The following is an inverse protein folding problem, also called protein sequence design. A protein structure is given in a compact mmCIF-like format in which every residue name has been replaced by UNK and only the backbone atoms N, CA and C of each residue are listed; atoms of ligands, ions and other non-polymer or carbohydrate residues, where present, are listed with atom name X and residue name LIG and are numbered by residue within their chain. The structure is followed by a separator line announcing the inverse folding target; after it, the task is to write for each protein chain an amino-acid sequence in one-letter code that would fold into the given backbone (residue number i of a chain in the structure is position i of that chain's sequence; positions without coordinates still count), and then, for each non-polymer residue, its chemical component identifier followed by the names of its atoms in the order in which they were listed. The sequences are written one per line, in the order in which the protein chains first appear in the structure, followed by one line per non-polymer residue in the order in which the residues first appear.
data_IF_774054386275
#
_entry.id   IF_774054386275
#
_cell.length_a   1.000
_cell.length_b   1.000
_cell.length_c   1.000
_cell.angle_alpha   90.00
_cell.angle_beta   90.00
_cell.angle_gamma   90.00
#
_symmetry.space_group_name_H-M   'P 1'
#
loop_
_entity.id
_entity.type
_entity.pdbx_description
1 polymer ?
#
# COMPACT_ATOMS: atom_id res chain seq x y z
N UNK A 1 -14.19 36.57 -24.15
CA UNK A 1 -13.19 36.41 -23.00
C UNK A 1 -12.82 35.42 -23.12
N UNK A 2 -11.69 35.12 -23.66
CA UNK A 2 -11.11 33.21 -23.65
C UNK A 2 -10.47 33.07 -22.37
N UNK A 3 -11.02 32.29 -22.14
CA UNK A 3 -10.48 32.04 -20.27
C UNK A 3 -10.04 30.85 -20.87
N UNK A 4 -8.31 31.01 -20.45
CA UNK A 4 -7.14 29.91 -20.75
C UNK A 4 -7.69 28.94 -20.20
N UNK A 5 -7.84 27.51 -21.10
CA UNK A 5 -8.06 26.05 -20.52
C UNK A 5 -7.61 26.04 -19.10
N UNK A 6 -7.67 25.52 -18.19
CA UNK A 6 -7.19 25.03 -17.01
C UNK A 6 -6.05 24.72 -17.10
N UNK A 7 -4.53 24.51 -16.91
CA UNK A 7 -3.30 23.75 -17.34
C UNK A 7 -3.66 22.44 -16.62
N UNK A 8 -3.11 21.48 -17.13
CA UNK A 8 -3.49 19.74 -16.60
C UNK A 8 -2.48 20.40 -15.29
N UNK A 9 -3.08 19.65 -14.46
CA UNK A 9 -1.90 19.68 -12.65
C UNK A 9 -0.92 18.50 -13.38
N UNK A 10 0.69 19.14 -12.70
CA UNK A 10 1.55 18.44 -13.42
C UNK A 10 2.16 17.72 -12.39
N UNK A 11 2.46 16.24 -12.42
CA UNK A 11 2.65 15.84 -11.83
C UNK A 11 3.80 15.38 -11.04
N UNK A 12 3.91 15.31 -9.75
CA UNK A 12 5.08 15.56 -9.00
C UNK A 12 6.21 14.21 -8.72
N UNK A 13 7.28 15.35 -8.71
CA UNK A 13 8.35 13.53 -9.02
C UNK A 13 7.91 12.48 -8.19
N UNK A 14 7.60 12.56 -6.85
CA UNK A 14 6.69 10.92 -6.40
C UNK A 14 5.49 10.30 -7.10
N UNK A 15 4.80 11.37 -7.50
CA UNK A 15 3.63 10.33 -8.29
C UNK A 15 4.21 9.78 -9.53
N UNK A 16 5.43 10.59 -10.57
CA UNK A 16 5.81 9.74 -11.19
C UNK A 16 6.70 8.27 -11.09
N UNK A 17 7.09 8.33 -9.95
CA UNK A 17 8.04 7.53 -9.22
C UNK A 17 6.76 6.54 -8.93
N UNK A 18 6.02 6.50 -8.48
CA UNK A 18 4.83 6.06 -8.31
C UNK A 18 4.25 5.28 -9.55
N UNK A 19 4.52 5.51 -10.47
CA UNK A 19 3.92 5.51 -11.89
C UNK A 19 4.65 4.85 -12.37
N UNK A 20 5.92 4.75 -12.39
CA UNK A 20 6.90 3.80 -12.67
C UNK A 20 6.52 2.25 -11.60
N UNK A 21 6.68 2.60 -10.79
CA UNK A 21 6.88 1.33 -9.78
C UNK A 21 5.38 0.78 -10.00
N UNK A 22 4.20 0.92 -10.17
CA UNK A 22 3.19 0.24 -10.57
C UNK A 22 3.53 -0.13 -12.22
N UNK A 23 3.89 0.74 -12.87
CA UNK A 23 3.99 0.11 -14.45
C UNK A 23 4.54 -1.31 -14.56
N UNK A 24 5.63 -0.95 -13.77
CA UNK A 24 7.16 -2.29 -13.40
C UNK A 24 6.18 -3.31 -12.60
N UNK A 25 5.50 -3.19 -11.92
CA UNK A 25 4.64 -3.84 -10.97
C UNK A 25 4.16 -4.67 -11.73
N UNK A 26 3.16 -4.03 -12.90
CA UNK A 26 1.85 -4.47 -13.98
C UNK A 26 3.14 -5.70 -15.39
N UNK A 27 3.61 -4.97 -15.38
CA UNK A 27 5.08 -5.92 -16.68
C UNK A 27 5.48 -7.20 -16.20
N UNK A 28 6.60 -6.69 -14.58
CA UNK A 28 7.05 -7.52 -14.15
C UNK A 28 6.56 -7.95 -12.98
N UNK A 29 5.80 -9.03 -12.33
CA UNK A 29 5.20 -9.06 -11.69
C UNK A 29 6.22 -9.76 -10.52
N UNK A 30 6.47 -10.70 -10.77
CA UNK A 30 7.85 -11.50 -10.08
C UNK A 30 9.04 -11.06 -9.40
N UNK A 31 9.24 -10.80 -10.72
CA UNK A 31 10.47 -9.45 -10.18
C UNK A 31 10.04 -7.92 -9.13
N UNK A 32 9.06 -7.47 -9.49
CA UNK A 32 8.58 -6.65 -8.13
C UNK A 32 7.82 -7.38 -6.56
N UNK A 33 7.45 -8.68 -7.01
CA UNK A 33 7.11 -9.32 -5.89
C UNK A 33 8.46 -9.80 -5.44
N UNK A 34 9.71 -10.23 -5.63
CA UNK A 34 10.92 -10.54 -5.56
C UNK A 34 11.61 -9.64 -4.90
N UNK A 35 11.52 -8.45 -5.52
CA UNK A 35 12.18 -7.05 -5.03
C UNK A 35 11.53 -6.58 -3.78
N UNK A 36 10.22 -6.68 -3.76
CA UNK A 36 10.02 -6.06 -1.95
C UNK A 36 9.73 -7.16 -1.51
N UNK A 37 9.95 -8.08 -1.13
CA UNK A 37 10.37 -9.09 -0.41
C UNK A 37 11.79 -9.18 0.30
N UNK A 38 12.69 -8.78 -0.79
CA UNK A 38 14.06 -8.63 -0.45
C UNK A 38 14.21 -6.69 0.04
N UNK A 39 13.54 -6.23 -0.08
CA UNK A 39 13.30 -4.96 1.04
C UNK A 39 12.41 -5.27 2.37
N UNK A 40 11.70 -6.20 2.25
CA UNK A 40 10.73 -6.08 3.76
C UNK A 40 11.94 -7.29 4.36
N UNK A 41 12.36 -8.33 3.77
CA UNK A 41 13.42 -8.75 4.58
C UNK A 41 14.61 -8.12 5.38
N UNK A 42 15.14 -6.90 4.09
CA UNK A 42 16.16 -6.47 4.99
C UNK A 42 15.96 -5.67 6.44
N UNK A 43 14.38 -5.32 6.22
CA UNK A 43 13.75 -4.48 7.29
C UNK A 43 13.76 -4.90 8.40
N UNK A 44 13.14 -5.87 8.53
CA UNK A 44 13.34 -7.22 9.44
C UNK A 44 14.38 -7.41 9.78
N UNK A 45 15.20 -7.99 9.21
CA UNK A 45 16.88 -8.20 9.36
C UNK A 45 17.52 -6.75 10.73
N UNK A 46 16.81 -5.71 10.00
CA UNK A 46 17.38 -4.68 10.77
C UNK A 46 16.65 -4.51 12.42
N UNK A 47 15.43 -4.48 12.12
CA UNK A 47 14.71 -4.79 13.52
C UNK A 47 14.88 -5.59 14.25
N UNK A 48 14.82 -6.74 13.40
CA UNK A 48 15.70 -7.67 14.55
C UNK A 48 17.16 -7.68 15.48
N UNK A 49 17.91 -6.65 14.28
CA UNK A 49 19.41 -6.68 15.26
C UNK A 49 19.47 -5.86 16.05
N UNK A 50 18.20 -4.84 15.67
CA UNK A 50 18.08 -3.70 17.17
C UNK A 50 17.62 -4.22 18.05
N UNK A 51 16.48 -5.13 18.24
CA UNK A 51 15.74 -5.64 19.45
C UNK A 51 17.44 -6.61 20.03
N UNK A 52 17.85 -7.50 19.42
CA UNK A 52 19.06 -8.54 19.54
C UNK A 52 20.11 -7.17 20.17
N UNK A 53 20.34 -6.14 20.08
CA UNK A 53 21.07 -5.45 20.22
C UNK A 53 22.07 -5.37 22.31
N UNK A 54 20.73 -5.10 22.43
CA UNK A 54 21.00 -5.07 24.27
C UNK A 54 20.94 -6.50 24.66
N UNK A 55 20.81 -7.52 24.06
CA UNK A 55 21.78 -9.20 24.36
C UNK A 55 22.52 -9.21 23.85
N UNK A 56 23.23 -8.48 22.94
CA UNK A 56 24.35 -9.18 22.46
C UNK A 56 25.73 -8.34 22.85
N UNK A 57 25.60 -7.35 24.12
CA UNK A 57 26.55 -6.77 24.80
C UNK A 57 26.17 -7.68 26.36
N UNK A 58 25.38 -8.93 26.53
CA UNK A 58 25.71 -9.53 27.88
C UNK A 58 25.61 -11.22 27.32
N UNK A 59 27.23 -11.95 27.00
CA UNK A 59 27.47 -13.13 27.11
C UNK A 59 26.52 -14.26 27.17
N UNK A 60 26.08 -14.07 28.22
CA UNK A 60 24.99 -14.88 28.65
C UNK A 60 23.36 -14.89 28.06
N UNK A 61 22.88 -14.21 27.05
CA UNK A 61 21.66 -13.27 26.82
C UNK A 61 20.55 -13.76 25.59
N UNK A 62 21.55 -14.50 24.82
CA UNK A 62 20.88 -14.79 23.59
C UNK A 62 21.33 -16.25 23.03
N UNK A 63 20.64 -17.10 23.57
CA UNK A 63 20.72 -18.45 22.60
C UNK A 63 20.60 -18.85 21.87
N UNK A 64 21.68 -19.44 20.67
CA UNK A 64 21.63 -19.67 19.60
C UNK A 64 20.16 -20.08 18.95
N UNK A 65 19.51 -20.52 19.44
CA UNK A 65 17.57 -20.80 19.12
C UNK A 65 17.31 -19.91 18.33
N UNK A 66 17.59 -18.62 19.17
CA UNK A 66 16.54 -17.14 18.99
C UNK A 66 17.19 -16.51 17.72
N UNK A 67 18.32 -16.56 17.19
CA UNK A 67 18.60 -16.11 15.68
C UNK A 67 18.54 -17.28 14.92
N UNK A 68 18.16 -18.53 14.69
CA UNK A 68 17.46 -19.29 14.20
C UNK A 68 16.05 -19.25 14.04
N UNK A 69 15.51 -18.69 14.50
CA UNK A 69 14.08 -18.23 15.37
C UNK A 69 13.84 -16.80 14.53
N UNK A 70 14.37 -15.85 14.48
CA UNK A 70 14.58 -14.70 13.81
C UNK A 70 14.91 -14.80 12.63
N UNK A 71 15.58 -15.64 12.02
CA UNK A 71 16.32 -16.02 10.39
C UNK A 71 15.14 -16.99 10.24
N UNK A 72 13.87 -17.75 10.55
CA UNK A 72 13.05 -18.69 9.99
C UNK A 72 11.94 -17.49 10.04
N UNK A 73 11.71 -16.46 11.01
CA UNK A 73 10.58 -15.58 10.88
C UNK A 73 11.01 -14.15 9.80
N UNK A 74 11.93 -13.92 9.55
CA UNK A 74 12.75 -13.35 8.23
C UNK A 74 12.34 -13.76 7.19
N UNK A 75 12.36 -15.02 7.15
CA UNK A 75 12.43 -15.33 5.64
C UNK A 75 10.88 -15.73 5.60
N UNK A 76 10.07 -16.52 6.26
CA UNK A 76 8.63 -16.50 6.21
C UNK A 76 7.82 -15.16 5.99
N UNK A 77 8.22 -13.78 6.62
CA UNK A 77 8.02 -13.11 6.49
C UNK A 77 8.09 -12.39 4.96
N UNK A 78 9.36 -12.55 4.76
CA UNK A 78 9.97 -12.10 3.35
C UNK A 78 9.21 -12.83 2.16
N UNK A 79 9.35 -14.06 2.22
CA UNK A 79 7.77 -15.09 1.37
C UNK A 79 6.54 -14.59 1.51
N UNK A 80 5.62 -14.64 2.57
CA UNK A 80 4.57 -13.58 2.72
C UNK A 80 4.50 -12.30 2.03
N UNK A 81 4.90 -11.55 2.43
CA UNK A 81 4.97 -10.04 1.64
C UNK A 81 5.45 -10.58 -0.42
N UNK A 82 6.30 -10.99 -0.47
CA UNK A 82 6.51 -11.61 -1.90
C UNK A 82 5.40 -12.17 -2.67
N UNK A 83 4.86 -13.00 -1.87
CA UNK A 83 3.54 -13.27 -2.14
C UNK A 83 2.39 -12.57 -2.08
N UNK A 84 2.41 -11.90 -1.40
CA UNK A 84 0.99 -10.70 -1.43
C UNK A 84 1.29 -9.49 -2.16
N UNK A 85 2.74 -9.19 -2.43
CA UNK A 85 2.84 -8.27 -3.68
C UNK A 85 2.77 -8.99 -5.43
N UNK A 86 3.09 -10.33 -5.12
CA UNK A 86 2.76 -10.84 -6.39
C UNK A 86 1.82 -10.71 -6.43
N UNK A 87 0.54 -11.20 -6.04
CA UNK A 87 -0.84 -11.24 -6.24
C UNK A 87 -1.43 -10.15 -6.65
N UNK A 88 -1.19 -9.26 -5.90
CA UNK A 88 -1.16 -7.48 -6.18
C UNK A 88 -0.60 -7.17 -7.48
N UNK A 89 0.15 -7.36 -7.77
CA UNK A 89 1.10 -7.09 -8.89
C UNK A 89 0.22 -7.96 -10.10
N UNK A 90 -0.15 -8.76 -9.73
CA UNK A 90 -1.16 -9.93 -11.04
C UNK A 90 -2.25 -9.13 -11.04
N UNK A 91 -3.12 -8.54 -10.28
CA UNK A 91 -4.44 -8.19 -9.65
C UNK A 91 -4.58 -6.35 -10.66
N UNK A 92 -3.17 -5.96 -10.83
CA UNK A 92 -3.15 -4.79 -11.38
C UNK A 92 -3.37 -4.53 -12.75
N UNK A 93 -4.50 -3.56 -13.42
CA UNK A 93 -4.68 -3.64 -14.74
C UNK A 93 -3.39 -3.64 -15.39
N UNK A 94 -3.87 -4.15 -16.87
CA UNK A 94 -2.57 -4.37 -17.64
C UNK A 94 -3.06 -3.01 -18.54
N UNK A 95 -2.61 -1.99 -18.52
CA UNK A 95 -2.57 -0.53 -19.02
C UNK A 95 -1.58 -0.87 -20.07
N UNK A 96 -1.51 -0.10 -21.23
CA UNK A 96 -0.99 -0.40 -22.51
C UNK A 96 0.40 0.91 -22.39
N UNK A 97 -0.13 1.80 -21.10
CA UNK A 97 0.59 2.91 -21.46
C UNK A 97 1.85 2.72 -20.65
N UNK A 98 3.37 2.80 -21.10
CA UNK A 98 4.38 2.83 -20.65
C UNK A 98 4.87 4.10 -20.26
N UNK A 99 4.76 5.32 -20.56
CA UNK A 99 4.74 6.64 -19.90
C UNK A 99 4.45 6.86 -18.59
N UNK A 100 5.25 7.07 -17.66
CA UNK A 100 5.16 7.57 -16.13
C UNK A 100 4.09 8.81 -16.05
N UNK A 101 4.64 9.62 -16.89
CA UNK A 101 4.57 11.35 -16.89
C UNK A 101 2.91 11.07 -17.14
N UNK A 102 2.61 10.79 -18.64
CA UNK A 102 1.26 10.50 -18.61
C UNK A 102 0.27 9.67 -18.21
N UNK A 103 1.00 8.25 -17.47
CA UNK A 103 -0.12 7.60 -16.44
C UNK A 103 -0.54 8.19 -15.22
N UNK A 104 0.64 9.07 -15.08
CA UNK A 104 0.40 9.72 -13.62
C UNK A 104 -0.72 11.11 -13.68
N UNK A 105 -0.62 11.90 -14.75
CA UNK A 105 -1.62 12.87 -15.00
C UNK A 105 -2.32 12.49 -15.09
N UNK A 106 -3.38 11.44 -16.12
CA UNK A 106 -4.51 10.25 -16.11
C UNK A 106 -4.91 10.09 -14.82
N UNK A 107 -4.32 9.57 -13.70
CA UNK A 107 -4.54 9.36 -12.58
C UNK A 107 -4.73 10.84 -11.82
N UNK A 108 -3.82 11.64 -12.14
CA UNK A 108 -4.31 12.39 -11.27
C UNK A 108 -5.76 13.18 -11.48
N UNK A 109 -6.04 13.51 -12.81
CA UNK A 109 -7.13 13.68 -13.64
C UNK A 109 -8.46 12.84 -13.03
N UNK A 110 -8.46 11.21 -13.30
CA UNK A 110 -9.46 10.36 -12.86
C UNK A 110 -9.46 11.01 -11.46
N UNK A 111 -8.50 11.16 -10.82
CA UNK A 111 -8.62 11.62 -8.90
C UNK A 111 -9.50 13.14 -8.76
N UNK A 112 -9.34 13.79 -9.38
CA UNK A 112 -9.83 15.27 -9.71
C UNK A 112 -11.14 15.36 -10.01
N UNK A 113 -11.91 14.16 -10.64
CA UNK A 113 -12.97 14.13 -10.70
C UNK A 113 -13.17 15.34 -12.37
N UNK A 114 -12.60 15.93 -12.80
CA UNK A 114 -12.72 16.62 -14.09
C UNK A 114 -11.90 16.40 -15.18
N UNK A 115 -12.82 16.71 -16.85
CA UNK A 115 -11.99 16.07 -17.44
C UNK A 115 -11.18 17.21 -18.37
N UNK A 116 -10.06 17.11 -18.50
CA UNK A 116 -8.59 17.85 -19.09
C UNK A 116 -8.75 17.95 -20.16
N UNK A 117 -8.35 19.19 -20.54
CA UNK A 117 -8.24 19.27 -22.57
C UNK A 117 -7.72 18.32 -23.33
N UNK A 118 -7.36 17.49 -23.17
CA UNK A 118 -6.80 16.16 -24.25
C UNK A 118 -7.57 15.12 -24.11
N UNK A 119 -7.57 14.76 -25.03
CA UNK A 119 -8.77 13.69 -25.21
C UNK A 119 -7.92 12.37 -25.29
N UNK A 120 -6.82 12.35 -25.59
CA UNK A 120 -5.90 11.05 -25.25
C UNK A 120 -5.67 10.50 -23.72
N UNK A 121 -5.38 11.51 -22.77
CA UNK A 121 -5.28 11.60 -21.10
C UNK A 121 -7.17 11.24 -20.48
N UNK A 122 -7.92 12.12 -21.53
CA UNK A 122 -9.06 11.88 -20.70
C UNK A 122 -9.32 9.68 -20.67
N UNK A 123 -9.20 9.73 -22.24
CA UNK A 123 -9.35 8.15 -22.15
C UNK A 123 -8.84 7.35 -21.57
N UNK A 124 -7.75 7.45 -21.50
CA UNK A 124 -6.58 6.76 -20.69
C UNK A 124 -7.21 6.72 -18.97
N UNK A 125 -7.60 8.16 -18.63
CA UNK A 125 -8.10 8.37 -17.26
C UNK A 125 -9.74 7.54 -17.09
N UNK A 126 -10.15 7.38 -18.17
CA UNK A 126 -11.58 6.49 -17.93
C UNK A 126 -11.21 4.94 -18.14
N UNK A 127 -10.41 4.69 -19.02
CA UNK A 127 -9.69 3.20 -19.04
C UNK A 127 -9.45 2.42 -17.27
N UNK A 128 -8.33 4.07 -17.08
CA UNK A 128 -8.01 3.39 -15.98
C UNK A 128 -9.12 3.47 -14.43
N UNK A 129 -9.94 4.53 -14.24
CA UNK A 129 -11.41 4.26 -13.94
C UNK A 129 -12.09 3.55 -13.86
N UNK A 130 -12.54 2.72 -15.18
CA UNK A 130 -13.28 1.41 -14.68
C UNK A 130 -12.45 0.64 -14.31
N UNK A 131 -11.70 0.16 -14.74
CA UNK A 131 -10.95 -0.84 -13.95
C UNK A 131 -9.97 -0.48 -12.53
N UNK A 132 -10.21 0.80 -12.27
CA UNK A 132 -9.57 1.18 -10.67
C UNK A 132 -10.66 1.42 -9.97
N UNK A 133 -11.87 1.12 -10.39
CA UNK A 133 -13.61 1.43 -9.55
C UNK A 133 -13.14 -0.38 -8.89
N UNK A 134 -12.97 -1.40 -9.56
CA UNK A 134 -12.90 -2.76 -8.46
C UNK A 134 -11.38 -2.40 -7.64
N UNK A 135 -10.50 -1.78 -7.96
CA UNK A 135 -9.19 -1.70 -6.78
C UNK A 135 -9.89 -0.35 -6.09
N UNK A 136 -10.27 0.30 -5.96
CA UNK A 136 -11.04 1.84 -5.06
C UNK A 136 -11.95 1.35 -4.23
N UNK A 137 -12.79 0.07 -4.49
CA UNK A 137 -13.43 0.15 -3.47
C UNK A 137 -13.15 -0.24 -1.84
N UNK A 138 -12.90 0.86 -0.98
CA UNK A 138 -12.61 0.64 0.32
C UNK A 138 -12.18 -0.53 0.98
N UNK A 139 -13.27 -1.29 0.63
CA UNK A 139 -13.66 -3.01 1.25
C UNK A 139 -12.76 -3.83 0.99
N UNK A 140 -11.88 -3.63 -0.17
CA UNK A 140 -10.72 -4.54 -0.56
C UNK A 140 -9.30 -3.80 0.20
N UNK A 141 -9.56 -3.11 0.36
CA UNK A 141 -8.20 -2.34 1.47
C UNK A 141 -8.51 -2.55 2.67
N UNK A 142 -9.32 -2.88 3.06
CA UNK A 142 -9.88 -3.08 4.92
C UNK A 142 -9.45 -4.60 4.72
N UNK A 143 -9.57 -5.13 3.96
CA UNK A 143 -9.41 -6.85 4.15
C UNK A 143 -8.12 -6.80 5.11
N UNK A 144 -6.83 -6.83 3.72
CA UNK A 144 -5.75 -7.05 4.56
C UNK A 144 -5.13 -6.45 5.84
N UNK A 145 -5.86 -5.21 6.02
CA UNK A 145 -5.53 -4.09 7.39
C UNK A 145 -6.40 -4.73 8.49
N UNK A 146 -7.35 -5.70 8.52
CA UNK A 146 -7.47 -6.48 9.72
C UNK A 146 -7.17 -7.97 9.98
N UNK A 147 -6.51 -8.15 8.58
CA UNK A 147 -5.57 -9.48 8.96
C UNK A 147 -4.83 -8.68 9.80
N UNK A 148 -3.64 -7.69 9.30
CA UNK A 148 -2.66 -7.30 9.95
C UNK A 148 -2.93 -7.03 11.18
N UNK A 149 -3.98 -6.41 11.32
CA UNK A 149 -4.59 -6.14 12.85
C UNK A 149 -4.83 -7.07 13.63
N UNK A 150 -5.30 -8.62 13.17
CA UNK A 150 -5.79 -9.37 14.46
C UNK A 150 -4.28 -9.75 14.29
N UNK A 151 -3.23 -9.68 13.66
CA UNK A 151 -1.89 -10.28 13.71
C UNK A 151 -1.09 -9.65 14.76
N UNK A 152 -0.81 -8.50 14.52
CA UNK A 152 -0.42 -7.07 15.59
C UNK A 152 -1.01 -7.43 16.99
N UNK A 153 -2.25 -7.78 17.04
CA UNK A 153 -3.12 -7.82 18.56
C UNK A 153 -2.93 -9.36 19.38
N UNK A 154 -3.03 -10.19 18.26
CA UNK A 154 -3.09 -11.66 18.88
C UNK A 154 -2.00 -12.30 20.25
N UNK A 155 -0.99 -11.83 19.77
CA UNK A 155 0.05 -12.02 21.18
C UNK A 155 -0.28 -11.25 22.44
N UNK A 156 0.16 -9.73 22.07
CA UNK A 156 -0.37 -8.97 23.52
C UNK A 156 -1.08 -9.36 24.01
N UNK A 157 -2.94 -9.51 23.19
CA UNK A 157 -3.50 -9.80 23.56
C UNK A 157 -3.79 -11.35 24.66
N UNK A 158 -2.95 -12.17 24.38
CA UNK A 158 -2.59 -13.56 24.99
C UNK A 158 -1.89 -13.10 26.06
N UNK A 159 -0.62 -12.35 26.08
CA UNK A 159 0.10 -11.95 27.67
C UNK A 159 -0.72 -11.29 28.32
N UNK A 160 -1.91 -10.37 28.21
CA UNK A 160 -2.60 -9.38 28.99
C UNK A 160 -3.83 -10.39 29.44
N UNK A 161 -4.15 -11.53 28.84
CA UNK A 161 -5.38 -12.04 29.19
C UNK A 161 -4.40 -13.02 30.66
N UNK A 162 -3.07 -13.40 30.26
CA UNK A 162 -2.68 -14.76 31.06
C UNK A 162 -1.77 -14.28 32.42
N UNK A 163 -1.83 -15.16 33.29
CA UNK A 163 -1.71 -14.60 34.68
C UNK A 163 -0.71 -13.87 35.15
N UNK A 164 0.25 -13.51 34.36
CA UNK A 164 1.36 -12.74 34.87
C UNK A 164 1.48 -11.15 34.22
N UNK A 165 0.10 -10.99 34.13
CA UNK A 165 -0.40 -9.28 33.88
C UNK A 165 0.64 -8.16 34.25
N UNK A 166 1.39 -7.21 33.62
CA UNK A 166 2.25 -5.93 33.71
C UNK A 166 1.29 -4.96 33.07
N UNK A 167 1.48 -4.08 33.85
CA UNK A 167 1.01 -2.78 33.14
C UNK A 167 1.34 -2.43 32.18
N UNK A 168 2.88 -2.55 32.35
CA UNK A 168 3.85 -2.58 31.06
C UNK A 168 3.41 -2.89 29.56
N UNK A 169 2.95 -3.75 29.82
CA UNK A 169 2.25 -4.97 28.73
C UNK A 169 0.99 -3.97 27.47
N UNK A 170 0.85 -3.06 28.14
CA UNK A 170 -0.26 -2.75 27.40
C UNK A 170 0.06 -1.27 26.63
N UNK A 171 1.50 -0.45 26.43
CA UNK A 171 2.70 0.08 25.61
C UNK A 171 2.64 -1.28 24.43
N UNK A 172 2.47 -2.85 25.01
CA UNK A 172 2.43 -3.57 23.49
C UNK A 172 1.67 -3.36 22.20
N UNK A 173 -0.18 -2.76 22.58
CA UNK A 173 -1.10 -2.73 21.96
C UNK A 173 -1.09 -1.73 21.62
N UNK A 174 0.00 -0.64 21.49
CA UNK A 174 0.33 0.73 20.95
C UNK A 174 0.47 0.32 19.39
N UNK A 175 1.22 -0.61 18.63
CA UNK A 175 0.98 -0.13 17.31
C UNK A 175 -0.66 -0.78 16.94
N UNK A 176 -1.72 -1.82 17.80
CA UNK A 176 -2.88 -1.79 17.03
C UNK A 176 -3.59 -0.79 17.44
N UNK A 177 -3.93 0.18 18.34
CA UNK A 177 -3.93 1.48 18.40
C UNK A 177 -4.09 2.60 17.48
N UNK A 178 -2.33 2.52 17.46
CA UNK A 178 -2.15 3.22 16.58
C UNK A 178 -2.61 3.16 14.98
N UNK A 179 -2.47 1.68 14.74
CA UNK A 179 -3.31 1.50 13.21
C UNK A 179 -4.80 1.23 13.31
N UNK A 180 -5.63 1.05 14.48
CA UNK A 180 -7.21 1.34 14.45
C UNK A 180 -6.93 3.03 14.03
N UNK A 181 -6.32 4.04 14.77
CA UNK A 181 -6.50 5.50 14.71
C UNK A 181 -6.40 5.54 13.46
N UNK A 182 -5.17 5.04 12.95
CA UNK A 182 -5.02 5.15 11.50
C UNK A 182 -6.59 5.41 10.19
N UNK A 183 -6.63 3.85 10.61
CA UNK A 183 -7.81 3.14 9.59
C UNK A 183 -9.14 4.14 9.45
N UNK A 184 -9.60 5.18 10.07
CA UNK A 184 -10.57 6.25 10.03
C UNK A 184 -9.87 6.64 9.12
N UNK A 185 -9.21 7.67 9.14
CA UNK A 185 -8.82 8.68 8.47
C UNK A 185 -8.49 8.49 6.93
N UNK A 186 -7.84 7.21 6.70
CA UNK A 186 -7.62 6.88 6.06
C UNK A 186 -8.76 5.89 5.05
N UNK A 187 -10.09 5.54 5.71
CA UNK A 187 -11.01 4.98 4.58
C UNK A 187 -12.11 6.16 4.33
N UNK A 188 -12.21 7.00 5.19
CA UNK A 188 -12.79 8.74 4.72
C UNK A 188 -12.33 8.96 3.64
N UNK A 189 -10.55 9.44 3.26
CA UNK A 189 -9.89 9.57 2.24
C UNK A 189 -10.11 8.90 0.77
N UNK A 190 -10.18 7.26 1.06
CA UNK A 190 -10.56 6.35 0.50
C UNK A 190 -11.76 6.64 -0.52
N UNK A 191 -13.00 7.03 0.58
CA UNK A 191 -14.49 7.22 0.20
C UNK A 191 -14.43 8.36 -0.63
N UNK A 192 -13.80 9.32 -0.20
CA UNK A 192 -13.59 11.30 -1.46
C UNK A 192 -12.50 10.65 -2.58
N UNK A 193 -11.94 10.12 -2.64
CA UNK A 193 -11.00 9.28 -3.89
C UNK A 193 -12.00 8.70 -4.69
N UNK A 194 -12.87 7.61 -4.14
CA UNK A 194 -14.02 6.83 -4.67
C UNK A 194 -15.27 7.62 -5.54
N UNK A 195 -15.76 8.96 -4.98
CA UNK A 195 -16.88 9.88 -5.75
C UNK A 195 -16.20 10.31 -6.81
N UNK A 196 -14.87 11.14 -6.63
CA UNK A 196 -14.38 11.46 -7.36
C UNK A 196 -14.18 10.79 -8.84
N UNK A 197 -13.68 9.35 -8.74
CA UNK A 197 -13.31 9.16 -9.96
C UNK A 197 -14.63 8.82 -10.50
N UNK A 198 -15.75 8.37 -9.98
CA UNK A 198 -17.26 8.08 -10.11
C UNK A 198 -17.60 9.39 -10.92
N UNK A 199 -17.46 10.54 -10.15
CA UNK A 199 -17.69 11.60 -10.79
C UNK A 199 -17.54 11.79 -11.86
N UNK A 200 -16.04 11.78 -12.04
CA UNK A 200 -14.71 11.91 -13.67
C UNK A 200 -15.46 10.62 -14.69
N UNK A 201 -15.87 9.65 -14.29
CA UNK A 201 -16.70 8.64 -15.21
C UNK A 201 -17.98 8.67 -15.58
N UNK A 202 -19.01 9.18 -15.07
CA UNK A 202 -19.90 9.87 -15.64
C UNK A 202 -19.75 10.89 -16.62
N UNK A 203 -19.12 12.22 -15.69
CA UNK A 203 -19.51 13.19 -16.91
C UNK A 203 -18.25 12.73 -18.09
N UNK A 204 -17.17 12.27 -18.61
CA UNK A 204 -16.64 11.11 -19.62
C UNK A 204 -17.61 10.28 -20.30
N UNK A 205 -18.67 9.57 -19.88
CA UNK A 205 -19.66 9.35 -20.34
C UNK A 205 -20.98 10.05 -21.25
N UNK A 206 -21.29 10.84 -20.36
CA UNK A 206 -22.51 12.07 -20.47
C UNK A 206 -21.35 12.72 -21.52
N UNK A 207 -20.30 13.20 -22.18
CA UNK A 207 -19.10 14.22 -22.96
C UNK A 207 -19.65 13.41 -24.15
N UNK A 208 -19.25 11.73 -24.43
CA UNK A 208 -19.54 10.64 -25.37
C UNK A 208 -20.45 9.86 -25.80
N UNK A 209 -21.60 10.20 -25.01
CA UNK A 209 -22.91 9.49 -25.49
C UNK A 209 -23.45 10.33 -26.77
#
# INVERSE_FOLDING_TARGET
MNARPPALPRPTAAQVLGARVRIHAAHHPAAFAGGGGLVAGAFVALLALLSAAPGLTDPTGAPGWLLAGVAGAMLVGALVVALLLGLYARSLPKVAETDPVRYATARIQAASGELGPDPETNRLAHRMSTHTGYGSDPRHHLAPMLVILAFVTVRPLAEIIGPDFAPSMLFQLTPAVLLVLLVVPAHRRAMARYSRITAFRDRYESAHS
#
